data_IF_772251792083
#
_entry.id   IF_772251792083
#
_cell.length_a   1.000
_cell.length_b   1.000
_cell.length_c   1.000
_cell.angle_alpha   90.00
_cell.angle_beta   90.00
_cell.angle_gamma   90.00
#
_symmetry.space_group_name_H-M   'P 1'
#
loop_
_entity.id
_entity.type
_entity.pdbx_description
1 polymer ?
#
# COMPACT_ATOMS: atom_id res chain seq x y z
N UNK A 1 -16.42 -8.80 -0.04
CA UNK A 1 -16.28 -7.86 -0.44
C UNK A 1 -16.99 -8.03 -2.04
N UNK A 2 -17.80 -7.58 -2.98
CA UNK A 2 -18.57 -7.11 -3.97
C UNK A 2 -17.36 -6.79 -4.81
N UNK A 3 -17.25 -8.13 -5.49
CA UNK A 3 -16.13 -7.47 -6.62
C UNK A 3 -15.06 -6.58 -6.00
N UNK A 4 -14.42 -7.92 -5.84
CA UNK A 4 -12.74 -8.00 -5.09
C UNK A 4 -11.55 -7.90 -6.20
N UNK A 5 -12.29 -8.37 -7.38
CA UNK A 5 -10.96 -8.42 -8.31
C UNK A 5 -11.07 -6.63 -8.72
N UNK A 6 -12.16 -6.35 -9.26
CA UNK A 6 -12.56 -4.81 -9.53
C UNK A 6 -11.56 -3.79 -8.81
N UNK A 7 -12.08 -4.18 -7.32
CA UNK A 7 -11.02 -3.39 -5.84
C UNK A 7 -9.43 -3.07 -5.92
N UNK A 8 -9.51 -4.59 -6.12
CA UNK A 8 -7.76 -4.51 -6.20
C UNK A 8 -7.02 -3.85 -7.54
N UNK A 9 -7.75 -3.89 -8.64
CA UNK A 9 -7.28 -3.32 -9.79
C UNK A 9 -7.71 -1.93 -9.83
N UNK A 10 -8.31 -0.92 -8.76
CA UNK A 10 -8.53 0.20 -8.37
C UNK A 10 -7.36 0.57 -7.55
N UNK A 11 -6.78 -0.39 -6.37
CA UNK A 11 -5.97 -0.13 -5.26
C UNK A 11 -4.65 -0.02 -6.12
N UNK A 12 -4.42 -1.26 -7.36
CA UNK A 12 -3.00 -1.27 -8.23
C UNK A 12 -3.35 0.37 -9.27
N UNK A 13 -3.96 0.70 -9.72
CA UNK A 13 -4.17 2.05 -10.37
C UNK A 13 -3.85 3.57 -9.69
N UNK A 14 -4.31 3.81 -8.47
CA UNK A 14 -4.03 4.00 -7.01
C UNK A 14 -2.52 4.16 -7.07
N UNK A 15 -2.03 3.41 -6.85
CA UNK A 15 -0.44 3.28 -6.24
C UNK A 15 0.45 3.38 -7.34
N UNK A 16 -0.21 4.03 -8.62
CA UNK A 16 0.91 4.36 -9.51
C UNK A 16 0.72 5.98 -9.50
N UNK A 17 -0.22 6.67 -8.75
CA UNK A 17 -0.41 8.01 -8.63
C UNK A 17 -0.49 8.53 -7.26
N UNK A 18 0.30 8.87 -6.48
CA UNK A 18 0.66 8.80 -4.80
C UNK A 18 0.90 10.38 -5.02
N UNK A 19 2.01 11.15 -5.72
CA UNK A 19 2.74 11.90 -5.77
C UNK A 19 3.81 12.41 -6.21
N UNK A 20 4.71 11.17 -5.90
CA UNK A 20 6.10 11.21 -6.41
C UNK A 20 6.15 9.74 -7.34
N UNK A 21 7.11 10.34 -8.42
CA UNK A 21 7.51 9.35 -9.20
C UNK A 21 8.32 7.87 -8.89
N UNK A 22 9.47 8.06 -7.74
CA UNK A 22 9.52 6.84 -6.71
C UNK A 22 8.78 6.19 -6.05
N UNK A 23 7.88 6.96 -4.95
CA UNK A 23 6.46 6.14 -4.45
C UNK A 23 5.75 6.09 -5.49
N UNK A 24 5.36 6.31 -6.87
CA UNK A 24 4.34 5.51 -7.88
C UNK A 24 5.12 4.20 -8.15
N UNK A 25 6.28 4.10 -8.69
CA UNK A 25 7.45 2.97 -8.75
C UNK A 25 7.05 1.62 -8.18
N UNK A 26 7.84 2.20 -6.31
CA UNK A 26 7.53 1.03 -5.58
C UNK A 26 6.45 0.28 -5.03
N UNK A 27 4.93 1.47 -5.01
CA UNK A 27 4.02 0.88 -4.55
C UNK A 27 2.96 0.14 -5.67
N UNK A 28 3.36 0.59 -6.78
CA UNK A 28 2.76 0.25 -8.07
C UNK A 28 3.36 -0.85 -8.37
N UNK A 29 4.69 -1.60 -8.25
CA UNK A 29 5.18 -2.84 -8.11
C UNK A 29 4.98 -3.43 -7.09
N UNK A 30 4.79 -3.08 -6.05
CA UNK A 30 4.11 -3.47 -4.73
C UNK A 30 2.97 -4.13 -5.00
N UNK A 31 2.07 -3.20 -5.17
CA UNK A 31 0.66 -3.88 -5.40
C UNK A 31 0.44 -4.94 -6.58
N UNK A 32 1.04 -4.46 -7.76
CA UNK A 32 0.98 -5.85 -8.52
C UNK A 32 1.27 -7.17 -8.58
N UNK A 33 2.17 -7.22 -7.07
CA UNK A 33 2.82 -8.86 -6.92
C UNK A 33 1.99 -8.97 -5.92
N UNK A 34 1.61 -8.33 -4.68
CA UNK A 34 0.84 -8.57 -3.26
C UNK A 34 -0.39 -8.60 -3.48
N UNK A 35 -0.82 -7.57 -3.87
CA UNK A 35 -2.70 -7.35 -3.76
C UNK A 35 -3.71 -8.30 -3.71
N UNK A 36 -3.42 -9.18 -4.48
CA UNK A 36 -3.93 -10.58 -5.15
C UNK A 36 -3.76 -11.85 -4.02
N UNK A 37 -3.18 -11.78 -3.12
CA UNK A 37 -2.43 -12.44 -1.79
C UNK A 37 -3.35 -11.85 -0.37
N UNK A 38 -3.64 -10.73 -0.49
CA UNK A 38 -4.04 -10.34 0.92
C UNK A 38 -5.76 -10.14 0.89
N UNK A 39 -5.77 -10.49 2.78
CA UNK A 39 -7.30 -10.99 2.68
C UNK A 39 -8.15 -9.38 2.52
N UNK A 40 -9.33 -9.72 2.50
CA UNK A 40 -10.41 -8.60 2.22
C UNK A 40 -10.08 -7.14 3.23
N UNK A 41 -9.80 -7.68 4.35
CA UNK A 41 -9.22 -6.50 6.05
C UNK A 41 -7.98 -5.68 5.54
N UNK A 42 -6.83 -6.80 4.82
CA UNK A 42 -5.59 -5.94 4.30
C UNK A 42 -6.13 -5.04 2.87
N UNK A 43 -6.53 -5.71 2.15
CA UNK A 43 -7.13 -4.61 1.09
C UNK A 43 -7.56 -3.40 1.92
N UNK A 44 -8.38 -3.29 2.48
CA UNK A 44 -9.69 -1.99 2.93
C UNK A 44 -8.08 -1.55 3.89
N UNK A 45 -7.26 -1.90 4.58
CA UNK A 45 -5.94 -1.25 5.37
C UNK A 45 -5.16 -0.50 4.61
N UNK A 46 -5.17 -1.36 2.92
CA UNK A 46 -4.07 -0.39 2.10
C UNK A 46 -4.75 0.37 1.53
N UNK A 47 -6.14 0.38 1.48
CA UNK A 47 -6.81 1.52 0.56
C UNK A 47 -6.95 2.94 1.73
N UNK A 48 -6.77 2.75 2.94
CA UNK A 48 -6.74 3.57 4.57
C UNK A 48 -5.11 4.09 3.56
N UNK A 49 -4.30 3.83 4.15
CA UNK A 49 -3.07 3.88 3.87
C UNK A 49 -2.44 4.64 2.54
N UNK A 50 -3.17 4.15 1.76
CA UNK A 50 -3.35 5.53 0.23
C UNK A 50 -3.94 6.67 0.22
N UNK A 51 -4.95 6.78 1.04
CA UNK A 51 -6.23 7.77 1.12
C UNK A 51 -5.09 8.97 2.23
N UNK A 52 -3.97 8.46 2.77
CA UNK A 52 -3.01 9.13 3.63
C UNK A 52 -2.08 9.82 3.14
N UNK A 53 -2.04 9.48 2.13
CA UNK A 53 -0.85 10.46 1.13
C UNK A 53 0.45 10.03 1.29
N UNK A 54 1.35 10.27 0.28
CA UNK A 54 2.79 10.01 0.23
C UNK A 54 3.37 10.15 0.91
N UNK A 55 3.47 11.75 1.54
CA UNK A 55 3.78 12.19 2.87
C UNK A 55 4.18 11.81 4.06
N UNK A 56 2.49 10.77 4.03
CA UNK A 56 2.66 10.10 5.51
C UNK A 56 3.24 8.21 5.53
N UNK A 57 3.10 8.19 4.14
CA UNK A 57 3.16 6.63 3.96
C UNK A 57 4.73 6.77 3.89
N UNK A 58 5.37 7.76 3.61
CA UNK A 58 7.30 7.68 3.74
C UNK A 58 7.40 7.72 5.32
N UNK A 59 6.88 8.68 5.88
CA UNK A 59 6.93 8.83 7.74
C UNK A 59 6.47 7.66 8.77
N UNK A 60 5.95 6.61 7.60
CA UNK A 60 5.80 5.08 8.21
C UNK A 60 6.81 4.09 8.26
N UNK A 61 7.41 4.49 6.64
CA UNK A 61 8.34 4.01 6.32
C UNK A 61 9.88 4.09 6.63
N UNK A 62 10.00 5.11 7.26
CA UNK A 62 11.34 5.25 7.76
C UNK A 62 11.00 5.29 9.47
N UNK A 63 10.16 4.92 10.17
CA UNK A 63 9.66 4.94 11.20
C UNK A 63 9.52 6.04 12.15
N UNK A 64 9.48 7.10 11.55
CA UNK A 64 9.32 8.47 11.90
C UNK A 64 7.93 8.47 12.78
N UNK A 65 6.97 7.30 11.89
CA UNK A 65 5.57 8.16 12.73
C UNK A 65 5.63 6.20 13.15
N UNK A 66 4.40 5.77 13.86
CA UNK A 66 3.89 4.93 14.07
C UNK A 66 2.52 4.52 14.00
N UNK A 67 1.65 3.52 13.40
CA UNK A 67 0.21 3.43 13.42
C UNK A 67 0.16 2.68 14.80
N UNK A 68 -1.55 3.11 15.09
CA UNK A 68 -1.65 2.22 15.78
C UNK A 68 -2.59 0.67 15.24
N UNK A 69 -2.51 0.93 13.51
CA UNK A 69 -3.28 -0.02 12.80
C UNK A 69 -2.57 -1.38 13.04
N UNK A 70 -2.07 -2.54 13.68
CA UNK A 70 -1.61 -3.64 13.51
C UNK A 70 -1.47 -4.09 11.60
N UNK A 71 -2.33 -4.08 11.01
CA UNK A 71 -2.96 -4.22 9.76
C UNK A 71 -1.81 -2.92 8.93
N UNK A 72 -1.87 -1.31 9.15
CA UNK A 72 -0.94 -0.75 8.56
C UNK A 72 0.53 -0.82 8.46
N UNK A 73 0.88 -1.22 10.03
CA UNK A 73 2.09 -1.76 10.07
C UNK A 73 2.59 -2.86 9.50
N UNK A 74 1.83 -3.80 9.66
CA UNK A 74 2.01 -5.22 8.61
C UNK A 74 2.19 -4.45 7.25
N UNK A 75 1.39 -3.84 6.92
CA UNK A 75 1.65 -3.31 5.30
C UNK A 75 2.66 -2.57 5.03
N UNK A 76 2.93 -1.93 5.42
CA UNK A 76 4.82 -1.21 5.89
C UNK A 76 5.73 -1.74 5.86
N UNK A 77 5.73 -2.79 6.84
CA UNK A 77 6.81 -3.92 7.10
C UNK A 77 7.12 -4.61 5.50
N UNK A 78 5.97 -4.59 4.75
CA UNK A 78 5.55 -5.71 3.83
C UNK A 78 6.39 -4.67 2.59
N UNK A 79 6.19 -3.14 2.54
CA UNK A 79 6.68 -2.73 1.61
C UNK A 79 8.28 -2.09 1.48
N UNK A 80 8.61 -2.60 2.93
CA UNK A 80 10.22 -1.89 3.22
C UNK A 80 10.87 -3.45 2.97
N UNK A 81 10.24 -4.31 3.02
CA UNK A 81 10.34 -5.50 2.42
C UNK A 81 11.00 -5.77 1.36
N UNK A 82 10.22 -5.27 0.51
CA UNK A 82 10.12 -5.64 -0.60
C UNK A 82 10.97 -4.83 -1.91
N UNK A 83 11.74 -5.47 -2.38
CA UNK A 83 12.96 -5.28 -2.86
C UNK A 83 12.10 -5.36 -4.61
N UNK A 84 11.78 -4.60 -4.99
CA UNK A 84 11.31 -4.28 -6.42
C UNK A 84 12.34 -4.79 -7.78
N UNK A 85 12.53 -6.34 -7.74
CA UNK A 85 13.16 -7.29 -8.36
C UNK A 85 12.12 -7.39 -9.55
#
# INVERSE_FOLDING_TARGET
>A
MNNRNVFIKKLIYRSKYTGTRETDILLGNFAENHLKYLDDEYLLAYQALLNSGDPRIWRLSIDIEKSKSSKENFLIDLIKEFKGH
#
